data_IF_673188579653
#
_entry.id   IF_673188579653
#
_cell.length_a   1.000
_cell.length_b   1.000
_cell.length_c   1.000
_cell.angle_alpha   90.00
_cell.angle_beta   90.00
_cell.angle_gamma   90.00
#
_symmetry.space_group_name_H-M   'P 1'
#
loop_
_entity.id
_entity.type
_entity.pdbx_description
1 polymer ?
#
# COMPACT_ATOMS: atom_id res chain seq x y z
N UNK A 1 -16.32 18.17 16.80
CA UNK A 1 -15.28 17.82 15.74
C UNK A 1 -14.56 16.51 15.63
N UNK A 2 -14.75 15.72 15.02
CA UNK A 2 -14.50 13.96 14.89
C UNK A 2 -13.29 13.76 13.97
N UNK A 3 -11.71 14.07 14.42
CA UNK A 3 -10.88 14.19 13.52
C UNK A 3 -10.20 12.35 13.52
N UNK A 4 -10.64 12.45 11.99
CA UNK A 4 -10.33 11.15 10.99
C UNK A 4 -8.60 11.30 10.55
N UNK A 5 -7.73 10.80 11.08
CA UNK A 5 -6.56 10.52 11.10
C UNK A 5 -6.25 9.41 9.46
N UNK A 6 -6.09 10.50 8.82
CA UNK A 6 -5.60 9.97 7.10
C UNK A 6 -4.33 8.76 7.07
N UNK A 7 -4.56 7.71 6.66
CA UNK A 7 -3.51 6.61 6.60
C UNK A 7 -2.56 7.08 5.91
N UNK A 8 -1.26 7.32 6.31
CA UNK A 8 0.29 7.31 5.27
C UNK A 8 -0.31 6.36 4.14
N UNK A 9 1.23 6.37 3.13
CA UNK A 9 1.29 5.03 2.25
C UNK A 9 1.76 3.62 2.84
N UNK A 10 2.66 4.12 3.82
CA UNK A 10 3.35 2.85 4.67
C UNK A 10 2.06 2.40 5.35
N UNK A 11 1.64 2.76 6.14
CA UNK A 11 -0.01 1.78 7.09
C UNK A 11 -0.67 1.55 5.99
N UNK A 12 -0.71 1.74 4.83
CA UNK A 12 -1.66 1.18 3.53
C UNK A 12 -1.08 -0.06 3.15
N UNK A 13 0.42 0.04 2.93
CA UNK A 13 1.20 -0.67 2.50
C UNK A 13 1.37 -1.90 3.59
N UNK A 14 1.49 -2.32 4.75
CA UNK A 14 1.53 -2.46 6.18
C UNK A 14 0.32 -3.51 6.32
N UNK A 15 -1.22 -2.41 5.89
CA UNK A 15 -2.28 -2.96 6.00
C UNK A 15 -2.33 -4.10 4.60
N UNK A 16 -1.83 -4.31 3.39
CA UNK A 16 -1.70 -5.18 2.65
C UNK A 16 -0.96 -6.30 2.42
N UNK A 17 0.12 -5.75 3.29
CA UNK A 17 1.10 -7.14 3.71
C UNK A 17 0.42 -8.04 4.67
N UNK A 18 0.11 -7.42 5.55
CA UNK A 18 -0.53 -7.86 6.87
C UNK A 18 -1.54 -8.73 6.61
N UNK A 19 -2.68 -8.27 6.01
CA UNK A 19 -4.10 -9.02 5.02
C UNK A 19 -3.47 -10.17 4.31
N UNK A 20 -2.65 -9.78 3.23
CA UNK A 20 -1.78 -11.50 2.35
C UNK A 20 -1.32 -12.39 3.12
N UNK A 21 -0.69 -11.82 4.65
CA UNK A 21 0.01 -12.94 5.42
C UNK A 21 -0.90 -13.68 6.19
N UNK A 22 -2.15 -13.16 6.26
CA UNK A 22 -2.96 -13.73 7.50
C UNK A 22 -3.61 -14.86 6.66
N UNK A 23 -3.99 -14.52 5.52
CA UNK A 23 -5.01 -15.53 4.26
C UNK A 23 -4.37 -16.25 3.74
N UNK A 24 -4.40 -17.40 3.88
CA UNK A 24 -3.63 -18.65 3.61
C UNK A 24 -3.72 -19.15 2.00
N UNK A 25 -5.01 -18.30 1.58
CA UNK A 25 -5.26 -18.69 0.26
C UNK A 25 -4.24 -17.68 -0.82
N UNK A 26 -3.57 -16.44 -0.31
CA UNK A 26 -2.56 -15.50 -1.11
C UNK A 26 -1.49 -16.28 -1.47
N UNK A 27 -1.18 -16.78 -2.01
CA UNK A 27 0.17 -17.47 -2.30
C UNK A 27 1.56 -16.09 -2.70
N UNK A 28 1.18 -15.23 -3.24
CA UNK A 28 2.03 -13.78 -3.25
C UNK A 28 1.39 -12.64 -3.70
N UNK A 29 1.95 -11.85 -3.70
CA UNK A 29 1.92 -10.29 -3.84
C UNK A 29 2.75 -9.51 -4.71
N UNK A 30 2.62 -8.85 -6.02
CA UNK A 30 3.83 -8.60 -6.46
C UNK A 30 2.69 -6.91 -6.48
N UNK A 31 4.17 -6.00 -5.74
CA UNK A 31 4.48 -4.46 -6.27
C UNK A 31 4.60 -3.99 -7.34
N UNK A 32 3.94 -3.18 -8.07
CA UNK A 32 4.45 -2.64 -9.53
C UNK A 32 4.26 -0.62 -9.70
N UNK A 33 4.63 -0.34 -10.95
CA UNK A 33 4.69 0.79 -11.16
C UNK A 33 5.58 1.86 -10.07
N UNK A 34 5.55 2.92 -9.81
CA UNK A 34 5.94 4.25 -9.60
C UNK A 34 6.58 3.96 -7.78
N UNK A 35 5.65 2.60 -7.11
CA UNK A 35 5.84 2.85 -5.85
C UNK A 35 7.19 1.51 -6.06
N UNK A 36 7.67 1.13 -6.47
CA UNK A 36 9.16 -0.01 -6.65
C UNK A 36 9.86 0.67 -7.47
N UNK A 37 9.94 1.87 -7.98
CA UNK A 37 11.14 2.64 -8.66
C UNK A 37 11.38 4.03 -7.61
N UNK A 38 12.89 3.56 -7.26
CA UNK A 38 13.14 4.99 -6.53
C UNK A 38 13.55 6.38 -7.12
N UNK A 39 13.16 6.09 -8.78
CA UNK A 39 13.66 7.31 -9.52
C UNK A 39 12.61 7.69 -10.19
N UNK A 40 11.29 7.47 -9.57
CA UNK A 40 10.61 7.82 -10.19
C UNK A 40 9.29 8.41 -8.84
N UNK A 41 9.46 9.92 -8.71
CA UNK A 41 8.42 10.14 -7.64
C UNK A 41 7.29 9.89 -8.27
N UNK A 42 6.87 9.30 -7.50
CA UNK A 42 4.91 9.13 -7.19
C UNK A 42 4.00 10.71 -7.40
N UNK A 43 3.79 10.87 -8.69
CA UNK A 43 2.72 11.99 -8.39
C UNK A 43 1.53 12.14 -8.45
N UNK A 44 0.14 12.87 -8.28
CA UNK A 44 -0.90 13.21 -8.10
C UNK A 44 -1.93 11.40 -7.31
N UNK A 45 -2.87 11.48 -7.53
CA UNK A 45 -3.59 10.18 -7.35
C UNK A 45 -2.73 8.81 -7.63
N UNK A 46 -2.95 7.76 -6.49
CA UNK A 46 -1.99 6.53 -6.46
C UNK A 46 -4.03 5.60 -6.79
N UNK A 47 -3.63 4.78 -7.75
CA UNK A 47 -4.56 3.43 -7.66
C UNK A 47 -4.44 2.33 -6.86
N UNK A 48 -4.73 2.10 -5.75
CA UNK A 48 -4.51 1.49 -4.83
C UNK A 48 -4.93 -0.05 -4.65
#
# INVERSE_FOLDING_TARGET
MIYVKMRTEQEKMDFIITFAKQDHRIRGLLMNGSRVNPNIKAKGHKSF
#
